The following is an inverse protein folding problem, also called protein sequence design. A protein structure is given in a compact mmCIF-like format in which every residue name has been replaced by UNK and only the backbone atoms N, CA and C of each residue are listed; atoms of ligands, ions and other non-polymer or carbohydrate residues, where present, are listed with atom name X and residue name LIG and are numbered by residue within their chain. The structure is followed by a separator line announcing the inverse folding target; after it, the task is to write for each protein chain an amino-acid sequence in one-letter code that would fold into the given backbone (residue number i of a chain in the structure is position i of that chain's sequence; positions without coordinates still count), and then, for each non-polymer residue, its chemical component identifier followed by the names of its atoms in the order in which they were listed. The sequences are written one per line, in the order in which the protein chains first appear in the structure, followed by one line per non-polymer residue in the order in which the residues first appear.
data_IF_971743755387
#
_entry.id   IF_971743755387
#
_cell.length_a   1.000
_cell.length_b   1.000
_cell.length_c   1.000
_cell.angle_alpha   90.00
_cell.angle_beta   90.00
_cell.angle_gamma   90.00
#
_symmetry.space_group_name_H-M   'P 1'
#
loop_
_entity.id
_entity.type
_entity.pdbx_description
1 polymer ?
#
# COMPACT_ATOMS: atom_id res chain seq x y z
N UNK A 1 -4.98 -22.24 -7.72
CA UNK A 1 -5.06 -21.31 -8.42
C UNK A 1 -4.62 -20.31 -8.74
N UNK A 2 -2.91 -20.37 -8.87
CA UNK A 2 -2.04 -19.72 -8.94
C UNK A 2 -1.46 -20.03 -10.34
N UNK A 3 -2.02 -21.48 -10.76
CA UNK A 3 -1.05 -21.97 -11.72
C UNK A 3 -1.11 -21.02 -12.94
N UNK A 4 -2.33 -20.63 -13.54
CA UNK A 4 -2.25 -19.84 -15.12
C UNK A 4 -0.81 -18.51 -14.81
N UNK A 5 -1.34 -17.70 -13.57
CA UNK A 5 0.07 -16.86 -13.31
C UNK A 5 0.90 -17.09 -13.16
N UNK A 6 1.37 -18.12 -12.21
CA UNK A 6 3.15 -18.78 -12.10
C UNK A 6 3.23 -19.06 -13.75
N UNK A 7 2.46 -19.80 -14.17
CA UNK A 7 2.89 -20.33 -15.70
C UNK A 7 2.96 -19.13 -16.81
N UNK A 8 2.45 -18.22 -16.57
CA UNK A 8 2.74 -16.90 -17.46
C UNK A 8 4.72 -16.59 -17.08
N UNK A 9 4.14 -15.85 -15.84
CA UNK A 9 6.23 -15.78 -15.42
C UNK A 9 7.06 -16.23 -15.17
N UNK A 10 6.66 -17.54 -15.39
CA UNK A 10 7.91 -18.46 -16.02
C UNK A 10 8.30 -18.27 -17.18
N UNK A 11 7.36 -18.05 -17.95
CA UNK A 11 7.63 -17.77 -19.37
C UNK A 11 8.09 -16.21 -20.20
N UNK A 12 8.05 -15.38 -19.39
CA UNK A 12 8.31 -13.86 -19.45
C UNK A 12 9.78 -13.43 -18.71
N UNK A 13 10.48 -12.45 -19.24
CA UNK A 13 11.60 -12.48 -18.62
C UNK A 13 11.65 -10.53 -18.54
N UNK A 14 11.00 -9.60 -19.03
CA UNK A 14 11.13 -8.78 -18.42
C UNK A 14 9.92 -8.01 -18.21
N UNK A 15 10.49 -7.56 -17.06
CA UNK A 15 8.99 -7.71 -16.38
C UNK A 15 9.05 -6.02 -15.82
N UNK A 16 7.83 -5.33 -15.96
CA UNK A 16 7.58 -4.14 -15.30
C UNK A 16 6.01 -4.51 -13.96
N UNK A 17 6.44 -4.16 -12.86
CA UNK A 17 6.06 -3.99 -11.88
C UNK A 17 5.06 -2.89 -11.31
N UNK A 18 4.07 -2.19 -11.22
CA UNK A 18 3.43 -1.06 -10.75
C UNK A 18 2.27 -1.08 -9.98
N UNK A 19 2.10 0.21 -9.60
CA UNK A 19 1.13 0.30 -8.81
C UNK A 19 0.59 1.27 -8.43
N UNK A 20 -0.63 2.04 -7.89
CA UNK A 20 -1.42 2.86 -7.70
C UNK A 20 -0.55 4.25 -7.33
N UNK A 21 -1.23 5.53 -8.01
CA UNK A 21 -0.69 6.96 -7.72
C UNK A 21 -0.66 7.32 -5.54
N UNK A 22 -0.14 7.80 -5.33
CA UNK A 22 0.09 7.72 -3.92
C UNK A 22 0.31 6.81 -3.11
N UNK A 23 1.44 5.76 -3.46
CA UNK A 23 1.26 4.49 -2.94
C UNK A 23 1.74 4.37 -1.75
N UNK A 24 1.11 3.55 -0.90
CA UNK A 24 0.87 3.44 0.31
C UNK A 24 1.87 2.33 0.57
N UNK A 25 1.76 1.47 1.78
CA UNK A 25 2.88 0.35 2.26
C UNK A 25 2.63 -0.97 2.18
N UNK A 26 1.35 -0.79 1.50
CA UNK A 26 0.72 -2.09 0.86
C UNK A 26 1.41 -2.50 -0.47
N UNK A 27 0.96 -1.36 -1.60
CA UNK A 27 1.22 -1.42 -2.69
C UNK A 27 2.93 -1.63 -2.62
N UNK A 28 3.71 -0.87 -2.01
CA UNK A 28 5.40 -0.47 -2.15
C UNK A 28 5.72 -1.71 -1.77
N UNK A 29 5.62 -2.41 -0.84
CA UNK A 29 5.52 -3.38 0.46
C UNK A 29 5.73 -4.91 -0.82
N UNK A 30 4.55 -4.88 -1.51
CA UNK A 30 3.57 -6.11 -2.19
C UNK A 30 4.94 -5.67 -3.47
N UNK A 31 4.88 -4.83 -3.92
CA UNK A 31 6.14 -4.63 -5.25
C UNK A 31 7.22 -5.17 -5.01
N UNK A 32 8.02 -4.33 -4.04
CA UNK A 32 9.24 -4.87 -3.60
C UNK A 32 9.65 -6.33 -3.33
N UNK A 33 8.81 -6.99 -2.45
CA UNK A 33 8.93 -8.34 -2.16
C UNK A 33 8.38 -9.38 -3.50
N UNK A 34 7.93 -9.21 -4.81
CA UNK A 34 7.77 -9.57 -5.61
C UNK A 34 9.11 -9.52 -6.37
N UNK A 35 9.31 -8.12 -6.43
CA UNK A 35 10.16 -7.79 -7.30
C UNK A 35 11.61 -8.68 -6.93
N UNK A 36 11.69 -8.58 -5.50
CA UNK A 36 13.38 -9.75 -5.16
C UNK A 36 12.89 -11.12 -5.37
N UNK A 37 11.86 -11.54 -5.12
CA UNK A 37 11.38 -13.26 -5.63
C UNK A 37 11.63 -13.15 -7.28
N UNK A 38 11.39 -12.85 -8.05
CA UNK A 38 11.50 -12.85 -9.22
C UNK A 38 13.23 -12.16 -9.82
N UNK A 39 13.76 -11.41 -9.47
CA UNK A 39 15.11 -11.04 -8.90
C UNK A 39 15.70 -12.32 -9.13
N UNK A 40 15.86 -12.83 -8.03
CA UNK A 40 16.40 -14.18 -7.67
C UNK A 40 15.99 -15.40 -8.73
N UNK A 41 14.82 -14.95 -9.07
CA UNK A 41 14.77 -16.30 -10.51
C UNK A 41 15.49 -15.90 -11.85
N UNK A 42 16.65 -15.03 -11.80
CA UNK A 42 16.92 -14.16 -12.80
C UNK A 42 16.17 -13.60 -14.28
N UNK A 43 15.10 -13.02 -13.57
CA UNK A 43 14.34 -12.28 -14.04
C UNK A 43 14.36 -10.60 -14.36
N UNK A 44 14.64 -10.08 -15.47
CA UNK A 44 14.82 -8.53 -15.54
C UNK A 44 13.79 -7.77 -15.19
N UNK A 45 13.56 -7.00 -13.67
CA UNK A 45 12.02 -6.27 -13.31
C UNK A 45 12.81 -5.26 -12.89
N UNK A 46 11.71 -4.40 -13.18
CA UNK A 46 11.83 -2.82 -13.74
C UNK A 46 10.37 -2.39 -12.24
N UNK A 47 10.57 -1.96 -11.12
CA UNK A 47 9.52 -1.40 -10.46
C UNK A 47 9.01 0.40 -11.03
N UNK A 48 8.15 0.40 -11.63
CA UNK A 48 7.84 1.95 -12.30
C UNK A 48 6.40 2.89 -11.85
N UNK A 49 6.49 3.95 -10.89
CA UNK A 49 5.47 4.30 -10.43
C UNK A 49 5.39 5.63 -10.32
N UNK A 50 4.32 6.15 -10.98
CA UNK A 50 3.95 7.53 -11.13
C UNK A 50 4.27 8.44 -9.76
N UNK A 51 3.66 7.96 -8.58
CA UNK A 51 4.68 9.12 -8.08
C UNK A 51 5.57 8.41 -6.76
N UNK A 52 6.49 9.51 -6.01
CA UNK A 52 8.01 8.72 -5.60
C UNK A 52 7.30 8.60 -4.53
N UNK A 53 8.06 7.08 -3.66
CA UNK A 53 8.22 6.71 -2.40
C UNK A 53 8.17 7.93 -1.31
N UNK A 54 6.98 7.95 -0.77
CA UNK A 54 6.84 9.21 0.61
C UNK A 54 8.49 8.86 1.43
N UNK A 55 8.77 9.94 1.86
CA UNK A 55 9.69 9.62 2.85
C UNK A 55 9.85 8.53 3.73
N UNK A 56 8.39 8.73 4.71
CA UNK A 56 8.19 7.69 5.59
C UNK A 56 8.56 6.29 5.48
N UNK A 57 8.58 5.94 3.90
CA UNK A 57 8.36 4.19 3.86
C UNK A 57 9.51 4.49 2.62
N UNK A 58 10.62 5.50 2.63
CA UNK A 58 11.72 5.01 2.29
C UNK A 58 12.63 3.69 2.42
N UNK A 59 12.53 3.22 4.13
CA UNK A 59 12.76 2.06 4.68
C UNK A 59 12.73 0.92 3.93
N UNK A 60 11.72 1.14 3.60
CA UNK A 60 11.21 -0.38 2.41
C UNK A 60 12.00 -0.70 1.34
N UNK A 61 12.31 0.42 0.77
CA UNK A 61 13.43 0.08 -0.33
C UNK A 61 14.90 0.41 -0.37
N UNK A 62 15.42 -0.14 0.71
CA UNK A 62 17.10 -0.04 0.73
C UNK A 62 17.99 -0.31 -0.60
N UNK A 63 17.13 -0.59 -1.84
CA UNK A 63 18.16 -0.72 -2.84
C UNK A 63 17.72 0.08 -3.60
N UNK A 64 16.76 1.05 -3.46
CA UNK A 64 16.34 2.18 -4.54
C UNK A 64 15.87 1.34 -5.79
N UNK A 65 14.83 0.24 -5.48
CA UNK A 65 14.28 -0.47 -7.08
C UNK A 65 13.22 0.05 -7.53
N UNK A 66 12.93 0.77 -6.82
CA UNK A 66 11.57 1.82 -6.78
C UNK A 66 12.07 2.98 -8.11
N UNK A 67 11.33 3.16 -9.42
CA UNK A 67 11.50 4.29 -9.93
C UNK A 67 10.42 4.99 -10.66
N UNK A 68 11.02 6.51 -10.43
CA UNK A 68 9.82 7.21 -10.85
C UNK A 68 9.82 6.95 -12.34
N UNK A 69 8.33 6.77 -12.77
CA UNK A 69 8.41 6.85 -13.75
C UNK A 69 8.59 8.00 -14.15
N UNK A 70 9.09 7.83 -16.16
CA UNK A 70 9.07 9.18 -17.02
C UNK A 70 9.32 8.44 -18.00
N UNK A 71 8.38 9.04 -19.09
CA UNK A 71 8.46 8.18 -20.39
C UNK A 71 9.97 7.78 -21.25
N UNK A 72 10.84 9.27 -21.35
CA UNK A 72 11.96 9.52 -21.67
C UNK A 72 13.19 8.32 -21.26
N UNK A 73 13.03 8.43 -19.98
CA UNK A 73 13.88 7.37 -19.23
C UNK A 73 13.99 6.28 -18.68
N UNK A 74 12.69 5.78 -19.09
CA UNK A 74 12.55 4.60 -19.22
C UNK A 74 11.92 3.59 -20.99
N UNK A 75 12.25 3.99 -21.85
CA UNK A 75 11.73 4.03 -23.25
C UNK A 75 12.70 2.70 -23.42
N UNK A 76 13.31 2.30 -23.19
CA UNK A 76 13.90 0.38 -23.19
C UNK A 76 13.33 -0.39 -22.35
N UNK A 77 12.86 0.22 -21.16
CA UNK A 77 12.19 -1.18 -20.20
C UNK A 77 11.02 -1.04 -20.95
N UNK A 78 10.20 -0.16 -21.33
CA UNK A 78 8.76 0.03 -21.74
C UNK A 78 8.66 -1.23 -23.28
N UNK A 79 10.20 -1.07 -24.19
CA UNK A 79 9.52 -1.41 -25.48
C UNK A 79 10.46 -2.80 -25.57
N UNK A 80 11.01 -3.55 -24.38
CA UNK A 80 11.57 -4.88 -23.77
C UNK A 80 10.30 -5.48 -22.93
N UNK A 81 9.50 -5.23 -22.53
CA UNK A 81 8.56 -5.63 -21.77
C UNK A 81 7.73 -6.41 -22.25
N UNK A 82 7.42 -7.79 -21.66
CA UNK A 82 6.90 -9.21 -21.91
C UNK A 82 6.10 -9.78 -20.95
N UNK A 83 5.82 -8.55 -19.64
CA UNK A 83 5.01 -8.79 -19.20
C UNK A 83 4.93 -7.59 -17.93
N UNK A 84 3.94 -6.60 -18.13
CA UNK A 84 3.58 -6.23 -16.78
C UNK A 84 2.70 -6.75 -15.74
N UNK A 85 3.08 -6.88 -14.54
CA UNK A 85 2.42 -7.02 -13.00
C UNK A 85 1.89 -5.52 -12.45
N UNK A 86 0.35 -5.42 -12.10
CA UNK A 86 -0.26 -4.88 -11.43
C UNK A 86 -0.93 -5.10 -9.90
N UNK A 87 0.26 -4.61 -8.92
CA UNK A 87 -0.31 -4.90 -7.65
C UNK A 87 -1.22 -3.86 -6.83
N UNK A 88 -2.08 -3.91 -6.10
CA UNK A 88 -2.97 -3.27 -5.67
C UNK A 88 -3.65 -2.35 -6.13
N UNK A 89 -4.02 -2.23 -7.33
CA UNK A 89 -4.91 -1.45 -8.02
C UNK A 89 -5.48 -2.15 -8.71
N UNK A 90 -6.70 -1.93 -9.55
CA UNK A 90 -8.15 -2.66 -10.11
C UNK A 90 -8.08 -1.75 -11.48
N UNK A 91 -7.65 -0.90 -11.40
CA UNK A 91 -7.92 -0.12 -12.57
C UNK A 91 -6.57 0.82 -13.15
N UNK A 92 -6.14 0.97 -14.71
CA UNK A 92 -5.07 1.76 -14.94
C UNK A 92 -5.17 3.05 -14.69
N UNK A 93 -6.29 3.46 -14.40
CA UNK A 93 -6.59 5.23 -14.07
C UNK A 93 -5.85 5.21 -12.71
N UNK A 94 -5.64 4.31 -11.76
CA UNK A 94 -5.04 4.43 -10.27
C UNK A 94 -3.20 4.53 -10.98
N UNK A 95 -3.06 3.95 -11.85
CA UNK A 95 -1.35 4.41 -12.18
C UNK A 95 -0.99 5.49 -12.66
N UNK A 96 -1.62 6.38 -12.77
CA UNK A 96 -1.39 7.37 -13.37
C UNK A 96 -0.70 7.51 -14.64
N UNK A 97 0.60 8.63 -14.74
CA UNK A 97 0.88 8.45 -16.08
C UNK A 97 1.53 7.43 -16.60
N UNK A 98 2.43 6.70 -15.45
CA UNK A 98 2.85 5.49 -15.82
C UNK A 98 1.84 4.21 -16.36
N UNK A 99 0.15 4.38 -15.82
CA UNK A 99 -0.51 3.62 -16.74
C UNK A 99 -1.19 4.07 -17.71
N UNK A 100 -0.92 5.12 -18.30
CA UNK A 100 -0.88 5.69 -19.48
C UNK A 100 -0.15 5.21 -20.58
N UNK A 101 0.82 4.98 -20.18
CA UNK A 101 1.59 4.23 -21.14
C UNK A 101 1.66 2.87 -20.97
N UNK A 102 2.04 2.60 -19.73
CA UNK A 102 1.69 1.06 -19.59
C UNK A 102 0.84 0.39 -20.63
N UNK A 103 -0.36 0.86 -20.10
CA UNK A 103 -1.59 0.38 -21.16
C UNK A 103 -1.75 -0.07 -22.44
N UNK A 104 -0.68 0.64 -23.08
CA UNK A 104 -0.42 0.76 -24.52
C UNK A 104 0.04 -0.25 -24.86
N UNK A 105 1.14 -0.82 -24.07
CA UNK A 105 2.10 -2.04 -23.90
C UNK A 105 1.51 -3.23 -24.76
N UNK A 106 1.89 -3.80 -25.54
CA UNK A 106 1.90 -4.76 -26.53
C UNK A 106 2.73 -6.27 -24.99
N UNK A 107 2.34 -6.53 -24.02
CA UNK A 107 2.70 -7.40 -22.83
C UNK A 107 1.77 -8.01 -21.93
N UNK A 108 2.04 -8.94 -21.77
CA UNK A 108 0.80 -10.29 -20.77
C UNK A 108 0.53 -9.24 -19.58
N UNK A 109 -0.59 -8.91 -19.12
CA UNK A 109 -0.90 -8.17 -18.20
C UNK A 109 -1.26 -9.00 -17.28
N UNK A 110 -1.05 -9.01 -15.63
CA UNK A 110 -1.30 -9.33 -14.60
C UNK A 110 -1.77 -8.62 -13.43
N UNK A 111 -2.72 -8.69 -13.01
CA UNK A 111 -3.33 -7.97 -11.80
C UNK A 111 -3.61 -8.93 -10.47
N UNK A 112 -2.67 -7.93 -9.30
CA UNK A 112 -2.84 -9.02 -8.12
C UNK A 112 -3.76 -8.08 -7.38
N UNK A 113 -4.39 -8.09 -6.20
CA UNK A 113 -5.11 -6.80 -5.71
C UNK A 113 -6.25 -7.52 -4.94
N UNK A 114 -6.43 -7.31 -3.60
CA UNK A 114 -7.52 -7.89 -2.80
C UNK A 114 -8.40 -6.24 -2.54
N UNK A 115 -8.83 -5.75 -3.34
CA UNK A 115 -10.19 -4.38 -3.66
C UNK A 115 -11.11 -5.22 -4.40
N UNK A 116 -12.51 -4.80 -3.95
CA UNK A 116 -13.26 -5.71 -4.62
C UNK A 116 -13.72 -5.30 -6.02
N UNK A 117 -13.58 -4.07 -6.12
CA UNK A 117 -13.49 -2.95 -6.93
C UNK A 117 -13.05 -3.25 -8.80
N UNK A 118 -13.04 -3.64 -9.53
CA UNK A 118 -12.36 -3.34 -10.55
C UNK A 118 -13.31 -3.76 -12.12
N UNK A 119 -12.95 -2.97 -13.05
CA UNK A 119 -13.55 -3.69 -14.17
C UNK A 119 -12.27 -4.82 -14.58
N UNK A 120 -13.05 -5.42 -15.30
CA UNK A 120 -11.47 -6.58 -16.31
C UNK A 120 -10.48 -5.76 -17.20
N UNK A 121 -8.92 -5.86 -16.69
CA UNK A 121 -8.16 -4.76 -17.58
C UNK A 121 -6.98 -5.54 -17.75
N UNK A 122 -6.86 -6.65 -17.25
CA UNK A 122 -6.00 -7.70 -17.33
C UNK A 122 -6.17 -9.09 -18.47
N UNK A 123 -4.85 -9.47 -18.78
CA UNK A 123 -5.14 -10.64 -19.50
C UNK A 123 -5.47 -12.09 -18.11
N UNK A 124 -4.86 -11.71 -17.27
CA UNK A 124 -4.54 -12.73 -15.65
C UNK A 124 -5.16 -11.25 -14.65
N UNK A 125 -6.42 -12.16 -13.68
CA UNK A 125 -6.75 -11.14 -12.65
C UNK A 125 -6.52 -12.32 -11.52
N UNK A 126 -5.81 -11.66 -10.16
CA UNK A 126 -6.60 -12.88 -9.40
C UNK A 126 -6.48 -12.08 -8.18
N UNK A 127 -7.72 -11.73 -7.91
CA UNK A 127 -8.20 -10.74 -7.24
C UNK A 127 -9.38 -11.24 -5.64
N UNK A 128 -8.90 -11.46 -4.57
CA UNK A 128 -9.47 -11.57 -3.21
C UNK A 128 -9.69 -10.69 -2.34
N UNK A 129 -10.52 -10.15 -2.08
CA UNK A 129 -11.74 -9.13 -1.77
C UNK A 129 -11.55 -9.66 -0.05
N UNK A 130 -11.41 -10.68 0.64
CA UNK A 130 -11.62 -11.43 1.72
C UNK A 130 -9.98 -11.37 2.65
N UNK A 131 -8.62 -11.35 2.31
CA UNK A 131 -7.85 -10.88 2.50
C UNK A 131 -7.91 -9.16 2.91
N UNK A 132 -6.42 -9.41 4.00
CA UNK A 132 -6.76 -7.45 4.29
C UNK A 132 -5.70 -6.91 3.59
N UNK A 133 -4.69 -7.29 2.58
CA UNK A 133 -3.64 -6.99 2.29
C UNK A 133 -3.43 -7.64 0.88
N UNK A 134 -2.95 -6.78 0.05
CA UNK A 134 -2.57 -7.08 -1.55
C UNK A 134 -0.70 -7.91 -0.90
N UNK A 135 -0.41 -7.61 -0.11
CA UNK A 135 0.99 -8.26 0.87
C UNK A 135 0.57 -9.62 1.17
N UNK A 136 -0.52 -9.85 1.39
CA UNK A 136 -0.84 -11.29 2.18
C UNK A 136 -0.77 -12.79 0.44
N UNK A 137 -1.32 -11.81 -0.81
CA UNK A 137 -1.25 -12.33 -2.12
C UNK A 137 -0.32 -12.85 -2.48
N UNK A 138 0.90 -11.34 -2.54
CA UNK A 138 2.13 -11.66 -2.63
C UNK A 138 2.83 -12.85 -1.88
N UNK A 139 2.53 -12.79 -0.70
CA UNK A 139 2.96 -13.71 0.63
C UNK A 139 3.22 -15.40 -0.53
N UNK A 140 1.72 -15.67 -1.10
CA UNK A 140 0.80 -16.92 -1.34
C UNK A 140 1.65 -17.25 -2.23
N UNK A 141 1.43 -15.99 -3.73
CA UNK A 141 2.59 -16.20 -4.88
C UNK A 141 3.96 -16.96 -4.68
N UNK A 142 4.40 -16.40 -3.86
CA UNK A 142 5.81 -16.72 -3.96
C UNK A 142 5.93 -18.07 -3.01
N UNK A 143 4.89 -18.34 -2.24
CA UNK A 143 5.34 -19.43 -1.51
C UNK A 143 4.50 -21.01 -2.38
N UNK A 144 3.90 -20.21 -3.12
CA UNK A 144 3.33 -21.62 -4.03
C UNK A 144 4.23 -21.42 -5.54
N UNK A 145 5.20 -20.71 -5.36
CA UNK A 145 6.43 -21.03 -6.78
C UNK A 145 7.31 -21.35 -6.21
N UNK A 146 7.11 -21.88 -4.50
CA UNK A 146 8.37 -22.64 -3.90
C UNK A 146 9.66 -21.94 -3.85
N UNK A 147 9.38 -20.28 -3.72
CA UNK A 147 10.14 -19.57 -3.16
C UNK A 147 10.21 -19.15 -1.65
N UNK A 148 11.55 -18.63 -1.38
CA UNK A 148 11.99 -18.98 -0.03
C UNK A 148 11.64 -17.60 0.39
N UNK A 149 10.91 -16.41 1.78
CA UNK A 149 10.96 -15.51 2.12
C UNK A 149 12.26 -14.80 2.65
N UNK A 150 12.88 -13.96 2.10
CA UNK A 150 14.13 -13.50 2.40
C UNK A 150 13.63 -11.98 3.81
N UNK A 151 14.77 -11.73 4.31
CA UNK A 151 14.49 -10.79 5.49
C UNK A 151 13.92 -9.29 5.00
N UNK A 152 14.69 -9.46 3.72
CA UNK A 152 14.17 -8.36 2.96
C UNK A 152 12.37 -7.81 2.40
N UNK A 153 12.33 -9.24 2.14
CA UNK A 153 11.21 -9.49 1.60
C UNK A 153 9.93 -9.51 2.63
N UNK A 154 10.27 -10.04 4.23
CA UNK A 154 9.68 -10.19 5.13
C UNK A 154 9.55 -8.87 5.44
N UNK A 155 10.36 -8.06 6.03
CA UNK A 155 10.01 -6.26 6.04
C UNK A 155 9.32 -6.07 5.69
N UNK A 156 9.53 -6.00 3.93
CA UNK A 156 8.11 -5.53 3.22
C UNK A 156 7.07 -5.77 3.51
N UNK A 157 6.66 -7.24 3.49
CA UNK A 157 5.24 -7.70 3.30
C UNK A 157 5.11 -7.96 4.71
N UNK A 158 5.52 -7.63 5.80
CA UNK A 158 4.80 -7.18 6.90
C UNK A 158 4.62 -5.94 7.14
N UNK A 159 5.11 -4.78 6.93
CA UNK A 159 5.43 -3.16 6.41
C UNK A 159 3.63 -3.38 6.14
N UNK A 160 3.45 -3.91 5.11
CA UNK A 160 2.46 -3.88 4.09
C UNK A 160 0.97 -4.84 4.72
N UNK A 161 1.04 -5.95 5.25
CA UNK A 161 0.05 -6.02 5.84
C UNK A 161 -0.15 -5.32 7.33
N UNK A 162 1.10 -4.70 8.02
CA UNK A 162 0.26 -4.66 9.44
C UNK A 162 -0.11 -2.82 9.16
N UNK A 163 -0.25 -2.22 7.64
CA UNK A 163 -1.06 -1.00 7.68
C UNK A 163 -2.05 -1.08 6.97
N UNK A 164 -2.15 -2.20 6.06
CA UNK A 164 -3.63 -2.05 5.85
C UNK A 164 -4.53 -3.22 6.74
N UNK A 165 -4.11 -3.71 7.80
CA UNK A 165 -4.55 -4.52 8.96
C UNK A 165 -4.88 -3.46 10.01
N UNK A 166 -4.16 -2.08 9.42
CA UNK A 166 -4.57 -1.02 10.75
C UNK A 166 -3.59 -1.35 12.24
N UNK A 167 -2.40 -2.14 12.12
CA UNK A 167 -1.54 -2.89 12.83
C UNK A 167 -2.81 -4.20 13.49
N UNK A 168 -3.32 -5.16 12.79
CA UNK A 168 -4.21 -6.16 13.00
C UNK A 168 -5.30 -5.63 13.97
N UNK A 169 -6.11 -4.72 13.57
CA UNK A 169 -6.75 -4.12 14.43
C UNK A 169 -8.49 -4.25 13.56
N UNK A 170 -8.09 -4.65 12.02
CA UNK A 170 -9.46 -4.39 11.11
C UNK A 170 -10.24 -5.58 10.97
N UNK A 171 -11.37 -5.52 10.36
CA UNK A 171 -12.06 -6.64 10.65
C UNK A 171 -11.96 -7.98 9.72
N UNK A 172 -10.81 -7.48 8.36
CA UNK A 172 -10.32 -8.67 7.39
C UNK A 172 -9.24 -9.19 8.10
N UNK A 173 -8.73 -8.92 9.01
CA UNK A 173 -7.77 -9.08 10.01
C UNK A 173 -8.10 -11.01 10.15
N UNK A 174 -7.55 -11.89 9.67
CA UNK A 174 -7.75 -13.33 10.10
C UNK A 174 -6.55 -14.24 10.65
N UNK A 175 -7.40 -15.69 11.16
CA UNK A 175 -6.15 -16.34 11.68
C UNK A 175 -5.49 -16.68 10.67
N UNK A 176 -5.62 -16.39 9.32
CA UNK A 176 -4.12 -16.61 8.11
C UNK A 176 -3.49 -15.62 8.18
N UNK A 177 -4.41 -14.29 8.45
CA UNK A 177 -3.24 -13.31 8.46
C UNK A 177 -2.40 -13.57 9.80
N UNK A 178 -2.31 -13.81 10.68
CA UNK A 178 -1.64 -13.91 11.49
C UNK A 178 -0.51 -15.39 11.86
N UNK A 179 -0.95 -15.92 10.69
CA UNK A 179 -0.25 -17.67 10.53
C UNK A 179 1.08 -17.09 9.32
N UNK A 180 0.53 -15.94 8.47
CA UNK A 180 1.49 -15.48 7.23
C UNK A 180 2.22 -14.52 8.16
N UNK A 181 1.62 -13.50 9.16
CA UNK A 181 2.68 -12.63 10.08
C UNK A 181 3.68 -13.45 10.78
N UNK A 182 3.66 -14.69 11.67
CA UNK A 182 4.13 -15.75 11.86
C UNK A 182 5.64 -15.89 11.15
N UNK A 183 5.40 -16.67 10.06
CA UNK A 183 5.75 -17.19 9.09
C UNK A 183 7.32 -16.01 8.46
N UNK A 184 6.72 -14.42 8.29
CA UNK A 184 7.27 -12.86 7.94
C UNK A 184 8.26 -13.35 9.25
N UNK A 185 7.92 -13.25 10.74
CA UNK A 185 8.75 -13.03 11.57
C UNK A 185 9.92 -13.85 11.66
N UNK A 186 9.64 -15.17 11.38
CA UNK A 186 10.58 -16.00 11.10
C UNK A 186 11.73 -15.82 10.22
N UNK A 187 11.00 -15.76 9.00
CA UNK A 187 12.20 -15.04 8.32
C UNK A 187 13.25 -13.55 8.11
N UNK A 188 12.48 -13.23 9.36
CA UNK A 188 13.39 -11.76 10.02
C UNK A 188 13.03 -10.56 9.96
N UNK A 189 11.21 -10.44 10.03
CA UNK A 189 10.84 -8.91 9.79
C UNK A 189 10.68 -8.82 11.26
N UNK A 190 11.00 -7.58 11.50
CA UNK A 190 11.15 -6.44 12.83
C UNK A 190 10.39 -5.78 13.23
N UNK A 191 8.77 -6.49 13.73
CA UNK A 191 7.72 -5.72 13.96
C UNK A 191 7.92 -4.01 14.97
N UNK A 192 9.15 -3.78 16.00
CA UNK A 192 9.66 -2.57 16.59
C UNK A 192 10.08 -1.84 16.17
N UNK A 193 10.90 -2.35 14.72
CA UNK A 193 11.47 -1.79 13.82
C UNK A 193 10.71 -1.06 13.26
N UNK A 194 9.84 -1.56 12.41
CA UNK A 194 8.47 -1.49 11.45
C UNK A 194 7.94 -0.41 12.03
N UNK A 195 7.31 -0.50 13.15
CA UNK A 195 6.54 0.29 13.93
C UNK A 195 7.15 1.83 14.23
N UNK A 196 8.51 1.50 14.67
CA UNK A 196 9.38 2.42 14.74
C UNK A 196 9.05 3.78 13.74
N UNK A 197 9.49 2.95 12.29
CA UNK A 197 9.89 3.56 11.32
C UNK A 197 8.93 4.20 10.90
N UNK A 198 7.60 4.08 11.02
CA UNK A 198 6.61 4.15 10.62
C UNK A 198 5.47 5.19 11.21
N UNK A 199 5.38 4.62 12.53
CA UNK A 199 4.96 5.96 13.10
C UNK A 199 5.55 6.83 14.40
N UNK A 200 6.74 6.11 14.93
CA UNK A 200 7.67 7.17 15.48
C UNK A 200 8.86 8.18 15.45
N UNK A 201 8.90 8.82 14.28
CA UNK A 201 9.37 9.27 13.41
C UNK A 201 8.90 10.78 12.52
N UNK A 202 7.84 11.00 13.16
CA UNK A 202 7.41 12.35 13.60
C UNK A 202 7.95 13.36 13.87
N UNK A 203 7.70 14.92 13.21
CA UNK A 203 8.33 15.99 13.31
C UNK A 203 7.79 16.82 14.77
N UNK A 204 8.14 17.61 15.31
CA UNK A 204 7.80 18.50 16.33
C UNK A 204 6.63 19.25 16.40
N UNK A 205 7.04 19.90 15.00
CA UNK A 205 5.64 20.68 14.13
C UNK A 205 4.07 19.78 13.86
N UNK A 206 4.53 18.42 13.56
CA UNK A 206 2.90 17.47 13.17
C UNK A 206 3.02 17.14 14.29
N UNK A 207 3.40 16.60 15.50
CA UNK A 207 2.66 16.21 16.45
C UNK A 207 2.27 17.63 17.34
N UNK A 208 3.01 18.59 17.41
CA UNK A 208 1.95 19.51 17.72
C UNK A 208 0.81 20.04 16.79
N UNK A 209 0.75 20.07 15.56
CA UNK A 209 -0.35 19.69 14.91
C UNK A 209 -1.66 19.30 15.27
N UNK A 210 -1.43 17.38 15.41
CA UNK A 210 -1.69 16.81 15.80
C UNK A 210 -2.47 17.29 17.30
N UNK A 211 -1.76 17.74 18.39
CA UNK A 211 -2.53 18.49 19.45
C UNK A 211 -3.52 19.48 19.08
N UNK A 212 -3.48 20.53 18.24
CA UNK A 212 -4.02 21.36 17.79
C UNK A 212 -5.41 20.83 16.82
N UNK A 213 -5.04 19.80 16.36
CA UNK A 213 -6.61 18.83 15.63
C UNK A 213 -7.49 18.30 16.49
N UNK A 214 -6.39 17.80 17.97
CA UNK A 214 -7.53 16.86 18.57
C UNK A 214 -8.23 17.79 19.67
N UNK A 215 -7.66 19.17 19.50
CA UNK A 215 -8.43 20.36 20.39
C UNK A 215 -9.53 20.97 19.75
N UNK A 216 -9.84 20.78 18.37
CA UNK A 216 -10.39 21.64 17.66
C UNK A 216 -11.54 20.63 17.13
N UNK A 217 -11.67 19.00 17.28
CA UNK A 217 -12.76 18.20 17.15
C UNK A 217 -13.92 18.17 17.70
N UNK A 218 -15.08 18.69 16.68
CA UNK A 218 -16.27 18.98 16.76
C UNK A 218 -17.12 18.04 17.37
N UNK A 219 -18.50 17.42 18.19
CA UNK A 219 -19.05 16.83 18.20
C UNK A 219 -20.22 17.28 17.58
N UNK A 220 -21.31 16.17 17.09
CA UNK A 220 -22.67 16.23 16.95
C UNK A 220 -23.54 15.63 16.66
N UNK A 221 -25.24 14.98 16.33
CA UNK A 221 -25.84 14.40 16.55
C UNK A 221 -25.25 13.30 18.01
N UNK A 222 -25.82 13.96 19.04
CA UNK A 222 -25.41 13.77 20.49
C UNK A 222 -24.14 12.74 20.55
N UNK A 223 -22.77 13.05 20.05
CA UNK A 223 -21.58 12.41 20.14
C UNK A 223 -21.57 10.87 18.80
N UNK A 224 -22.66 11.25 17.90
CA UNK A 224 -22.83 9.82 16.98
C UNK A 224 -21.87 10.40 16.19
N UNK A 225 -21.50 11.84 15.73
CA UNK A 225 -20.63 12.24 14.56
C UNK A 225 -19.29 12.83 15.14
N UNK A 226 -18.51 13.03 15.28
CA UNK A 226 -17.28 13.73 15.15
C UNK A 226 -16.52 14.22 14.22
N UNK A 227 -16.19 15.66 13.90
CA UNK A 227 -15.50 15.88 12.88
C UNK A 227 -14.38 16.59 13.47
N UNK A 228 -13.63 17.06 12.05
CA UNK A 228 -12.09 18.34 12.16
C UNK A 228 -11.67 18.00 11.04
N UNK A 229 -11.74 19.91 11.09
CA UNK A 229 -10.76 20.24 9.98
C UNK A 229 -9.64 21.12 9.85
N UNK A 230 -8.47 21.00 8.92
CA UNK A 230 -7.54 21.46 9.18
C UNK A 230 -7.77 22.36 8.27
N UNK A 231 -7.01 24.01 8.22
CA UNK A 231 -7.37 25.12 7.70
C UNK A 231 -5.86 25.31 6.98
N UNK A 232 -5.76 25.61 5.69
CA UNK A 232 -4.49 26.36 5.06
C UNK A 232 -3.39 27.10 5.78
N UNK A 233 -4.15 27.72 6.87
CA UNK A 233 -3.41 28.87 7.66
C UNK A 233 -3.13 27.68 8.80
N UNK A 234 -3.51 27.14 9.03
CA UNK A 234 -2.74 25.80 10.50
C UNK A 234 -1.95 25.12 10.00
N UNK A 235 -1.52 24.86 8.32
CA UNK A 235 -0.79 24.21 7.95
C UNK A 235 0.16 25.03 7.37
N UNK A 236 0.46 26.21 7.05
CA UNK A 236 1.32 27.22 6.94
C UNK A 236 1.77 27.61 8.69
N UNK A 237 1.09 27.52 9.53
CA UNK A 237 1.35 27.49 10.94
C UNK A 237 2.62 26.39 11.41
N UNK A 238 2.64 25.77 11.11
CA UNK A 238 3.39 24.25 11.34
C UNK A 238 3.91 23.94 10.25
N UNK A 239 4.53 24.79 9.19
CA UNK A 239 5.12 24.25 7.96
C UNK A 239 4.81 23.00 7.43
N UNK A 240 3.89 22.21 6.99
CA UNK A 240 3.49 20.95 6.87
C UNK A 240 2.54 21.15 5.85
N UNK A 241 3.20 20.33 4.88
CA UNK A 241 2.28 19.52 3.67
C UNK A 241 1.41 18.59 3.65
N UNK A 242 0.22 18.72 2.92
CA UNK A 242 -1.34 17.69 2.96
C UNK A 242 -0.37 16.38 3.02
N UNK A 243 0.31 15.95 2.21
CA UNK A 243 1.12 14.93 2.08
C UNK A 243 1.48 14.00 3.35
N UNK A 244 1.62 14.55 4.61
CA UNK A 244 1.95 14.37 5.75
C UNK A 244 0.94 13.86 6.54
N UNK A 245 -0.32 14.26 6.15
CA UNK A 245 -1.67 14.41 6.76
C UNK A 245 -2.16 13.04 7.08
N UNK A 246 -1.29 11.73 6.57
CA UNK A 246 -1.62 10.60 6.66
C UNK A 246 -2.60 10.10 8.15
N UNK A 247 -3.45 9.09 8.26
CA UNK A 247 -3.39 9.40 9.35
C UNK A 247 -4.81 10.12 10.34
N UNK A 248 -4.21 11.15 9.97
CA UNK A 248 -5.12 12.14 11.02
C UNK A 248 -6.88 12.11 10.96
N UNK A 249 -7.50 11.85 9.72
CA UNK A 249 -8.61 10.96 9.82
C UNK A 249 -9.23 10.19 10.71
N UNK A 250 -8.23 9.21 11.59
CA UNK A 250 -8.30 8.55 12.02
C UNK A 250 -8.14 8.86 13.63
N UNK A 251 -7.74 10.36 13.64
CA UNK A 251 -7.69 11.10 15.33
C UNK A 251 -9.13 10.73 15.97
N UNK A 252 -10.30 11.75 15.15
CA UNK A 252 -11.75 11.30 15.82
C UNK A 252 -11.66 10.13 16.29
N UNK A 253 -12.12 9.07 15.56
CA UNK A 253 -12.19 7.49 16.55
C UNK A 253 -11.83 7.32 17.46
N UNK A 254 -10.22 8.03 18.27
CA UNK A 254 -10.38 7.91 19.39
C UNK A 254 -11.01 8.04 20.65
N UNK A 255 -12.49 9.04 19.86
CA UNK A 255 -13.42 9.59 21.08
C UNK A 255 -14.38 7.98 21.13
N UNK A 256 -15.02 7.80 22.68
CA UNK A 256 -15.57 6.67 22.70
C UNK A 256 -16.97 6.80 22.15
N UNK A 257 -18.04 6.13 21.80
CA UNK A 257 -19.09 6.48 21.50
C UNK A 257 -20.08 6.19 22.76
N UNK A 258 -20.67 7.45 23.39
CA UNK A 258 -21.37 7.00 25.05
C UNK A 258 -22.20 6.08 24.84
N UNK A 259 -22.29 5.00 25.19
CA UNK A 259 -23.62 4.30 25.97
C UNK A 259 -24.91 4.71 26.69
N UNK A 260 -25.49 4.14 26.90
CA UNK A 260 -26.56 3.45 25.69
C UNK A 260 -28.53 4.29 25.35
N UNK A 261 -28.78 4.29 24.05
CA UNK A 261 -29.98 2.95 23.81
C UNK A 261 -30.40 3.31 22.45
N UNK A 262 -29.36 1.93 21.61
CA UNK A 262 -29.99 1.90 20.02
C UNK A 262 -29.37 3.39 19.70
N UNK A 263 -28.98 3.01 17.77
CA UNK A 263 -28.91 3.48 16.53
C UNK A 263 -27.42 3.70 16.38
N UNK A 264 -27.18 3.73 15.27
CA UNK A 264 -25.88 3.03 14.46
C UNK A 264 -24.51 3.76 14.30
N UNK A 265 -23.79 3.05 13.32
CA UNK A 265 -22.01 3.27 13.11
C UNK A 265 -22.39 5.38 12.92
N UNK A 266 -20.83 5.83 13.52
CA UNK A 266 -19.97 7.05 13.64
C UNK A 266 -19.66 6.88 12.19
N UNK A 267 -20.65 8.23 11.48
CA UNK A 267 -19.61 8.46 9.71
C UNK A 267 -18.31 9.47 9.88
N UNK A 268 -17.62 9.45 9.81
CA UNK A 268 -16.57 10.74 9.50
C UNK A 268 -16.34 11.25 8.79
N UNK A 269 -16.25 12.70 8.71
CA UNK A 269 -16.00 13.24 7.14
C UNK A 269 -14.70 14.31 7.35
N UNK A 270 -14.04 14.05 6.64
CA UNK A 270 -12.88 14.95 6.00
C UNK A 270 -13.09 16.15 5.30
N UNK A 271 -12.97 17.46 5.52
CA UNK A 271 -12.89 18.57 4.75
C UNK A 271 -12.09 19.42 4.90
N UNK A 272 -11.07 19.62 4.09
CA UNK A 272 -9.87 20.85 3.64
C UNK A 272 -11.02 22.41 3.47
N UNK A 273 -10.87 22.60 4.20
CA UNK A 273 -11.45 23.97 4.13
C UNK A 273 -10.20 25.51 3.53
N UNK A 274 -11.01 25.78 2.45
CA UNK A 274 -10.52 26.87 2.28
C UNK A 274 -10.13 27.89 2.68
#
# INVERSE_FOLDING_TARGET
MWTPIITELNKRQHIIISSHINPDCDALGSELALAYHLKAMGKDVSILNSDPVPPTYQFLDPDNLIQLYAAHKHAAALAQADAIIVVDASVWQRLGKAGNDLSKIKATIICIDHHPDGQPFADFSYVDSDVVATGELIFDLITAMGGEITPLMAQALYAAISTDSGNFRFPKTSPRTHRIIAELLEAGAEPAKVFKLLYERQSPELVHLEGEVLQNIQLAAEGQLATVGIGLDTLQKYHIQTSVLDGFSNLPQKIASRPPSSIPPVYYFYRLLN
#
